data_IF_157617164546
#
_entry.id   IF_157617164546
#
_cell.length_a   1.000
_cell.length_b   1.000
_cell.length_c   1.000
_cell.angle_alpha   90.00
_cell.angle_beta   90.00
_cell.angle_gamma   90.00
#
_symmetry.space_group_name_H-M   'P 1'
#
loop_
_entity.id
_entity.type
_entity.pdbx_description
1 polymer ?
#
# COMPACT_ATOMS: atom_id res chain seq x y z
N UNK A 1 0.64 -19.02 46.38
CA UNK A 1 1.40 -20.02 44.85
C UNK A 1 0.33 -20.04 44.02
N UNK A 2 -1.08 -20.40 44.62
CA UNK A 2 -2.17 -20.32 43.76
C UNK A 2 -2.53 -19.23 43.18
N UNK A 3 -2.42 -17.98 43.33
CA UNK A 3 -2.57 -16.64 43.05
C UNK A 3 -1.41 -16.56 41.95
N UNK A 4 -0.21 -16.70 41.80
CA UNK A 4 0.65 -16.40 41.17
C UNK A 4 0.64 -17.15 39.69
N UNK A 5 -0.07 -18.23 39.99
CA UNK A 5 0.14 -19.33 38.86
C UNK A 5 -0.95 -18.31 37.72
N UNK A 6 -2.44 -18.02 38.43
CA UNK A 6 -3.32 -17.50 38.28
C UNK A 6 -2.75 -16.20 37.02
N UNK A 7 -1.91 -15.07 37.50
CA UNK A 7 -1.59 -13.97 37.09
C UNK A 7 -0.12 -14.19 35.92
N UNK A 8 0.72 -15.17 36.11
CA UNK A 8 1.43 -15.99 34.97
C UNK A 8 0.74 -16.12 33.93
N UNK A 9 -1.01 -17.22 34.01
CA UNK A 9 -1.76 -17.60 33.49
C UNK A 9 -2.48 -16.34 32.33
N UNK A 10 -2.55 -15.09 33.14
CA UNK A 10 -3.11 -13.66 32.44
C UNK A 10 -1.61 -13.48 31.38
N UNK A 11 -0.82 -13.71 32.27
CA UNK A 11 0.02 -12.88 31.49
C UNK A 11 1.01 -13.45 30.02
N UNK A 12 0.55 -14.54 30.48
CA UNK A 12 0.42 -16.05 29.18
C UNK A 12 -0.52 -16.19 27.97
N UNK A 13 -1.10 -14.75 27.89
CA UNK A 13 -1.83 -14.46 27.13
C UNK A 13 -0.72 -13.51 26.01
N UNK A 14 -0.42 -14.43 25.43
CA UNK A 14 0.96 -13.83 24.05
C UNK A 14 -0.43 -13.16 23.39
N UNK A 15 -0.48 -11.85 23.12
CA UNK A 15 -1.44 -11.36 21.92
C UNK A 15 -0.97 -12.53 20.65
N UNK A 16 -1.57 -12.68 20.17
CA UNK A 16 -0.73 -13.65 18.85
C UNK A 16 -1.35 -12.69 18.07
N UNK A 17 -0.19 -11.58 17.54
CA UNK A 17 -0.45 -10.86 16.64
C UNK A 17 -1.00 -11.30 15.43
N UNK A 18 -1.49 -10.80 14.95
CA UNK A 18 -2.79 -11.16 13.55
C UNK A 18 -1.83 -10.75 12.41
N UNK A 19 -0.74 -11.96 12.23
CA UNK A 19 0.17 -11.28 11.05
C UNK A 19 0.20 -11.68 9.90
N UNK A 20 0.19 -11.27 8.46
CA UNK A 20 -0.15 -11.44 7.61
C UNK A 20 1.15 -11.32 6.87
N UNK A 21 2.04 -12.92 6.05
CA UNK A 21 3.29 -12.05 5.13
C UNK A 21 3.03 -11.89 4.13
N UNK A 22 3.39 -10.70 3.93
CA UNK A 22 3.59 -10.20 2.30
C UNK A 22 4.72 -10.73 1.34
N UNK A 23 4.89 -11.37 0.49
CA UNK A 23 6.04 -11.34 -0.31
C UNK A 23 6.12 -10.43 -1.37
N UNK A 24 7.29 -10.16 -1.15
CA UNK A 24 8.02 -9.32 -2.54
C UNK A 24 8.16 -10.07 -3.39
N UNK A 25 7.73 -9.70 -4.63
CA UNK A 25 7.27 -10.35 -6.28
C UNK A 25 7.94 -9.69 -6.56
N UNK A 26 8.88 -9.67 -8.23
CA UNK A 26 9.33 -9.01 -9.07
C UNK A 26 8.04 -8.24 -9.53
N UNK A 27 8.65 -6.90 -9.72
CA UNK A 27 7.50 -5.94 -10.39
C UNK A 27 7.15 -6.29 -12.07
N UNK A 28 6.49 -5.36 -12.44
CA UNK A 28 5.79 -5.32 -13.89
C UNK A 28 6.61 -4.81 -14.40
N UNK A 29 7.19 -3.34 -13.68
CA UNK A 29 8.49 -2.94 -14.75
C UNK A 29 9.55 -4.04 -14.73
N UNK A 30 10.39 -4.66 -13.83
CA UNK A 30 11.42 -5.66 -14.08
C UNK A 30 11.18 -6.53 -14.88
N UNK A 31 9.50 -7.13 -15.07
CA UNK A 31 9.37 -8.23 -15.97
C UNK A 31 9.28 -7.88 -17.44
N UNK A 32 9.12 -6.48 -17.40
CA UNK A 32 8.84 -5.86 -19.04
C UNK A 32 10.31 -5.36 -19.39
N UNK A 33 11.42 -4.90 -18.36
CA UNK A 33 12.49 -4.38 -18.91
C UNK A 33 13.30 -5.95 -19.15
N UNK A 34 13.00 -6.65 -18.50
CA UNK A 34 13.80 -8.00 -19.07
C UNK A 34 12.99 -8.48 -20.73
N UNK A 35 12.01 -8.40 -20.94
CA UNK A 35 11.53 -8.67 -22.36
C UNK A 35 11.59 -7.60 -23.08
N UNK A 36 11.99 -6.37 -22.88
CA UNK A 36 12.11 -5.25 -24.00
C UNK A 36 11.05 -4.25 -24.33
N UNK A 37 10.05 -4.89 -23.39
CA UNK A 37 8.27 -4.32 -23.27
C UNK A 37 8.53 -3.19 -22.70
N UNK A 38 9.37 -2.52 -22.05
CA UNK A 38 9.00 -1.58 -20.67
C UNK A 38 9.28 -0.41 -21.39
N UNK A 39 9.87 0.37 -22.42
CA UNK A 39 9.26 1.31 -23.32
C UNK A 39 7.61 1.98 -23.76
N UNK A 40 7.12 0.65 -24.52
CA UNK A 40 5.98 0.75 -25.09
C UNK A 40 5.06 0.49 -24.19
N UNK A 41 5.17 -0.37 -22.83
CA UNK A 41 4.24 -0.18 -21.87
C UNK A 41 4.11 1.10 -20.79
N UNK A 42 5.27 1.73 -21.22
CA UNK A 42 5.24 3.20 -19.83
C UNK A 42 4.55 4.48 -20.86
N UNK A 43 4.60 4.48 -22.26
CA UNK A 43 3.89 5.51 -23.43
C UNK A 43 2.59 4.91 -23.43
N UNK A 44 2.48 3.35 -23.28
CA UNK A 44 0.61 3.22 -23.64
C UNK A 44 0.01 3.21 -22.13
N UNK A 45 0.76 3.16 -20.64
CA UNK A 45 0.09 3.18 -19.54
C UNK A 45 0.57 3.95 -18.84
N UNK A 46 0.89 5.08 -19.14
CA UNK A 46 1.44 6.63 -18.41
C UNK A 46 1.37 6.55 -16.96
N UNK A 47 2.13 6.46 -16.42
CA UNK A 47 1.91 6.75 -14.53
C UNK A 47 1.40 7.81 -14.23
N UNK A 48 0.33 7.97 -13.32
CA UNK A 48 -0.10 9.33 -12.91
C UNK A 48 -0.67 9.12 -11.54
N UNK A 49 0.47 9.18 -10.41
CA UNK A 49 0.35 8.46 -8.95
C UNK A 49 -1.06 9.38 -8.64
N UNK A 50 -1.03 10.75 -8.69
CA UNK A 50 -2.31 11.66 -8.04
C UNK A 50 -3.32 11.36 -8.87
N UNK A 51 -3.58 10.47 -9.89
CA UNK A 51 -5.43 10.39 -10.07
C UNK A 51 -5.90 9.63 -8.89
N UNK A 52 -5.24 9.22 -7.83
CA UNK A 52 -5.92 8.16 -7.17
C UNK A 52 -6.18 9.03 -5.77
N UNK A 53 -5.74 10.07 -6.47
CA UNK A 53 -6.21 11.43 -4.68
C UNK A 53 -6.89 12.98 -5.01
N UNK A 54 -7.38 12.64 -6.36
CA UNK A 54 -8.64 13.50 -6.67
C UNK A 54 -10.36 13.07 -6.09
N UNK A 55 -10.40 13.76 -4.85
CA UNK A 55 -11.10 13.53 -4.02
C UNK A 55 -12.65 13.43 -4.29
N UNK A 56 -13.27 12.47 -4.68
CA UNK A 56 -14.94 12.45 -4.93
C UNK A 56 -14.89 11.34 -3.94
N UNK A 57 -16.32 11.59 -2.65
CA UNK A 57 -17.22 10.91 -2.06
C UNK A 57 -17.91 9.74 -2.62
N UNK A 58 -17.63 8.08 -2.06
CA UNK A 58 -18.14 7.09 -2.91
C UNK A 58 -17.92 6.96 -4.18
N UNK A 59 -16.35 7.19 -4.67
CA UNK A 59 -16.10 6.82 -6.24
C UNK A 59 -14.80 6.65 -5.64
N UNK A 60 -13.52 5.72 -6.51
CA UNK A 60 -12.61 5.33 -5.93
C UNK A 60 -11.93 5.17 -7.22
N UNK A 61 -10.68 6.71 -7.07
CA UNK A 61 -10.07 6.85 -8.27
C UNK A 61 -8.39 5.76 -7.70
N UNK A 62 -7.88 5.27 -9.34
CA UNK A 62 -6.54 4.67 -8.76
C UNK A 62 -5.58 5.52 -9.62
N UNK A 63 -4.35 4.40 -9.88
CA UNK A 63 -3.38 4.33 -10.90
C UNK A 63 -2.63 3.39 -10.89
N UNK A 64 -1.87 2.71 -12.37
CA UNK A 64 -1.16 1.55 -12.34
C UNK A 64 0.21 2.64 -11.56
N UNK A 65 0.87 1.10 -11.01
CA UNK A 65 2.26 1.35 -10.61
C UNK A 65 2.86 0.03 -10.71
N UNK A 66 3.67 0.44 -12.41
CA UNK A 66 4.56 -0.80 -12.22
C UNK A 66 5.98 -1.45 -11.56
N UNK A 67 6.27 -0.32 -10.69
CA UNK A 67 7.26 -0.92 -9.36
C UNK A 67 6.75 -1.35 -8.42
N UNK A 68 5.42 -1.60 -7.96
CA UNK A 68 4.65 -2.57 -7.06
C UNK A 68 5.07 -4.15 -6.73
N UNK A 69 5.73 -4.47 -5.67
CA UNK A 69 6.22 -5.72 -5.56
C UNK A 69 5.76 -6.30 -4.33
N UNK A 70 5.35 -5.37 -3.53
CA UNK A 70 4.64 -6.30 -2.09
C UNK A 70 3.22 -7.15 -2.25
N UNK A 71 2.79 -7.97 -2.23
CA UNK A 71 1.35 -8.94 -2.07
C UNK A 71 1.24 -9.95 -1.34
N UNK A 72 -0.13 -9.90 -0.37
CA UNK A 72 -0.55 -10.96 0.69
C UNK A 72 -1.21 -12.00 -0.19
N UNK A 73 -1.65 -12.86 0.65
CA UNK A 73 -2.39 -14.03 0.38
C UNK A 73 -3.43 -13.72 1.47
N UNK A 74 -4.90 -13.59 0.66
CA UNK A 74 -6.25 -13.63 1.00
C UNK A 74 -6.97 -15.08 0.65
N UNK A 75 -8.02 -15.51 1.67
CA UNK A 75 -8.80 -16.51 0.89
C UNK A 75 -10.60 -16.00 0.94
N UNK A 76 -11.28 -16.22 -0.41
CA UNK A 76 -12.33 -15.72 -0.48
C UNK A 76 -13.83 -17.26 -0.72
N UNK A 77 -14.73 -17.19 0.39
CA UNK A 77 -16.10 -18.27 0.09
C UNK A 77 -15.46 -19.38 0.62
N UNK A 78 -16.48 -20.74 0.62
CA UNK A 78 -16.18 -21.59 1.49
C UNK A 78 -16.65 -23.08 0.25
N UNK A 79 -16.31 -23.77 0.15
CA UNK A 79 -14.61 -23.69 0.65
C UNK A 79 -13.27 -22.60 0.44
N UNK A 80 -12.40 -22.20 0.65
CA UNK A 80 -11.71 -20.80 0.54
C UNK A 80 -11.24 -21.05 -1.12
N UNK A 81 -11.34 -19.83 -1.67
CA UNK A 81 -10.69 -19.68 -3.14
C UNK A 81 -9.70 -18.50 -2.86
N UNK A 82 -8.42 -18.57 -3.05
CA UNK A 82 -7.05 -17.77 -2.74
C UNK A 82 -6.43 -16.84 -3.83
N UNK A 83 -6.03 -15.77 -3.29
CA UNK A 83 -5.88 -14.58 -4.12
C UNK A 83 -5.01 -13.72 -3.86
N UNK A 84 -4.06 -13.46 -4.38
CA UNK A 84 -2.88 -12.76 -4.48
C UNK A 84 -3.57 -10.88 -4.43
N UNK A 85 -2.96 -10.33 -2.92
CA UNK A 85 -3.71 -9.13 -2.98
C UNK A 85 -2.37 -7.93 -3.01
N UNK A 86 -3.04 -6.86 -3.05
CA UNK A 86 -1.87 -5.38 -2.78
C UNK A 86 -2.85 -4.85 -2.02
N UNK A 87 -2.06 -4.77 -0.76
CA UNK A 87 -2.83 -4.37 0.88
C UNK A 87 -2.17 -2.69 0.57
N UNK A 88 -3.58 -2.02 0.32
CA UNK A 88 -3.38 -0.32 -0.29
C UNK A 88 -4.14 0.49 0.54
N UNK A 89 -2.88 1.42 1.60
CA UNK A 89 -3.67 2.22 2.17
C UNK A 89 -4.29 3.61 1.56
N UNK A 90 -4.07 3.45 0.33
CA UNK A 90 -4.68 4.63 -0.36
C UNK A 90 -5.85 4.23 -1.13
N UNK A 91 -6.43 3.04 -0.94
CA UNK A 91 -7.81 2.87 -1.35
C UNK A 91 -8.58 1.75 -0.68
N UNK A 92 -9.98 1.75 -0.82
CA UNK A 92 -11.26 1.52 0.29
C UNK A 92 -11.64 0.08 -0.23
N UNK A 93 -11.65 -0.42 -1.61
CA UNK A 93 -12.81 -1.81 -1.89
C UNK A 93 -11.37 -2.59 -1.53
N UNK A 94 -12.28 -3.77 -1.72
CA UNK A 94 -11.47 -4.82 -1.94
C UNK A 94 -12.39 -5.34 -3.16
N UNK A 95 -11.50 -6.23 -4.23
CA UNK A 95 -11.86 -6.56 -4.93
C UNK A 95 -11.18 -7.73 -5.59
N UNK A 96 -11.17 -8.97 -6.51
CA UNK A 96 -10.66 -9.70 -7.04
C UNK A 96 -11.60 -10.42 -8.41
N UNK A 97 -10.87 -10.82 -9.60
CA UNK A 97 -11.37 -11.46 -10.92
C UNK A 97 -12.37 -11.95 -10.76
N UNK A 98 -13.26 -12.24 -11.49
CA UNK A 98 -14.13 -12.49 -11.22
C UNK A 98 -13.93 -14.01 -12.60
N UNK A 99 -15.05 -15.15 -12.24
CA UNK A 99 -14.58 -16.52 -13.96
C UNK A 99 -15.50 -15.66 -14.57
N UNK A 100 -16.32 -14.44 -14.39
CA UNK A 100 -17.13 -13.59 -15.46
C UNK A 100 -16.83 -12.77 -16.55
N UNK A 101 -15.19 -12.29 -15.94
CA UNK A 101 -14.16 -11.18 -16.36
C UNK A 101 -14.66 -12.15 -17.61
N UNK A 102 -14.45 -11.15 -18.94
CA UNK A 102 -13.89 -11.12 -20.30
C UNK A 102 -12.78 -10.39 -20.73
N UNK A 103 -12.18 -9.71 -20.20
CA UNK A 103 -10.89 -8.73 -19.90
C UNK A 103 -9.55 -9.60 -20.55
N UNK A 104 -8.73 -9.63 -21.03
CA UNK A 104 -7.24 -10.15 -21.49
C UNK A 104 -6.30 -10.33 -19.71
N UNK A 105 -6.51 -8.93 -19.62
CA UNK A 105 -5.77 -8.68 -18.39
C UNK A 105 -6.24 -9.83 -17.25
N UNK A 106 -7.56 -10.90 -17.52
CA UNK A 106 -7.93 -11.49 -16.17
C UNK A 106 -7.59 -13.37 -16.65
N UNK A 107 -6.91 -13.47 -17.62
CA UNK A 107 -6.57 -14.49 -17.94
C UNK A 107 -5.29 -15.29 -16.82
N UNK A 108 -4.34 -14.36 -16.73
CA UNK A 108 -3.28 -14.83 -15.82
C UNK A 108 -3.57 -14.98 -14.84
N UNK A 109 -4.65 -14.44 -13.89
CA UNK A 109 -4.75 -14.37 -12.58
C UNK A 109 -6.24 -15.14 -11.98
N UNK A 110 -5.98 -15.68 -10.69
CA UNK A 110 -6.55 -16.21 -10.05
C UNK A 110 -8.03 -15.81 -10.30
N UNK A 111 -9.22 -16.45 -10.58
CA UNK A 111 -10.71 -15.85 -10.45
C UNK A 111 -11.58 -16.25 -9.52
N UNK A 112 -12.66 -15.70 -8.41
CA UNK A 112 -13.34 -16.34 -7.86
C UNK A 112 -14.60 -16.69 -8.74
N UNK A 113 -15.14 -17.89 -8.40
CA UNK A 113 -15.81 -18.70 -8.68
C UNK A 113 -17.31 -18.43 -7.64
N UNK A 114 -18.37 -17.23 -7.94
CA UNK A 114 -19.43 -17.69 -7.18
C UNK A 114 -20.29 -19.13 -7.03
N UNK A 115 -20.06 -20.02 -7.46
CA UNK A 115 -21.03 -20.94 -7.71
C UNK A 115 -20.23 -21.63 -7.17
N UNK A 116 -18.66 -21.84 -6.53
CA UNK A 116 -17.84 -22.60 -5.77
C UNK A 116 -18.24 -22.26 -4.17
N UNK A 117 -19.13 -21.05 -3.89
CA UNK A 117 -19.05 -21.17 -2.57
C UNK A 117 -20.58 -21.13 -2.31
N UNK A 118 -20.73 -21.54 -0.88
CA UNK A 118 -21.51 -22.33 -0.17
C UNK A 118 -21.96 -21.10 0.32
N UNK A 119 -21.16 -20.17 0.85
CA UNK A 119 -21.55 -18.95 1.81
C UNK A 119 -21.65 -17.66 0.81
N UNK A 120 -21.36 -17.58 -0.32
CA UNK A 120 -21.62 -16.86 -1.62
C UNK A 120 -22.65 -15.73 -1.39
N UNK A 121 -23.20 -14.67 -1.21
CA UNK A 121 -24.24 -13.65 -1.63
C UNK A 121 -24.38 -12.81 -2.76
N UNK A 122 -25.14 -12.61 -3.60
CA UNK A 122 -24.98 -11.70 -4.62
C UNK A 122 -25.62 -10.27 -3.96
N UNK A 123 -25.21 -9.24 -4.59
CA UNK A 123 -25.75 -8.09 -3.86
C UNK A 123 -26.28 -7.36 -4.91
N UNK A 124 -25.81 -7.84 -6.00
CA UNK A 124 -26.43 -6.83 -7.20
C UNK A 124 -26.35 -5.96 -7.29
N UNK A 125 -25.22 -4.89 -6.66
CA UNK A 125 -25.30 -3.60 -7.19
C UNK A 125 -24.10 -3.78 -7.80
N UNK A 126 -23.84 -2.35 -9.05
CA UNK A 126 -22.69 -2.04 -9.52
C UNK A 126 -21.23 -1.71 -9.00
N UNK A 127 -19.98 -2.29 -9.19
CA UNK A 127 -18.86 -1.39 -9.20
C UNK A 127 -18.11 -0.55 -10.15
N UNK A 128 -17.87 -0.11 -10.11
CA UNK A 128 -16.53 0.93 -11.14
C UNK A 128 -15.68 1.55 -10.35
N UNK A 129 -14.27 0.97 -10.67
CA UNK A 129 -13.17 1.91 -9.62
C UNK A 129 -12.12 2.73 -11.23
N UNK A 130 -12.18 3.40 -11.10
CA UNK A 130 -11.24 4.41 -12.22
C UNK A 130 -10.19 4.44 -11.74
N UNK A 131 -8.99 3.85 -13.55
CA UNK A 131 -7.70 3.60 -13.08
C UNK A 131 -6.95 5.13 -14.55
N UNK A 132 -6.40 5.96 -14.04
CA UNK A 132 -6.15 7.09 -14.78
C UNK A 132 -5.52 6.43 -16.23
N UNK A 133 -5.95 4.79 -16.58
CA UNK A 133 -4.88 4.14 -17.84
C UNK A 133 -6.30 3.10 -18.23
N UNK A 134 -7.83 2.98 -17.81
CA UNK A 134 -8.64 2.52 -17.46
C UNK A 134 -9.43 2.08 -16.47
N UNK A 135 -10.12 1.33 -16.21
CA UNK A 135 -11.35 0.94 -15.45
C UNK A 135 -11.31 -0.37 -14.92
N UNK A 136 -11.86 -1.29 -13.71
CA UNK A 136 -11.95 -2.42 -13.63
C UNK A 136 -13.67 -1.62 -13.28
N UNK A 137 -14.63 -2.47 -13.72
CA UNK A 137 -16.45 -2.63 -13.90
C UNK A 137 -16.77 -4.01 -13.15
N UNK A 138 -17.69 -4.09 -12.40
CA UNK A 138 -18.13 -5.03 -12.38
C UNK A 138 -19.30 -5.45 -11.05
N UNK A 139 -19.71 -6.23 -10.06
CA UNK A 139 -20.73 -6.30 -9.47
C UNK A 139 -20.04 -6.37 -7.96
N UNK A 140 -20.80 -5.89 -6.89
CA UNK A 140 -20.81 -6.69 -5.48
C UNK A 140 -21.16 -7.89 -4.93
N UNK A 141 -20.39 -8.39 -4.21
CA UNK A 141 -21.16 -9.68 -3.77
C UNK A 141 -20.69 -9.61 -2.20
N UNK A 142 -20.78 -10.14 -1.52
CA UNK A 142 -20.74 -10.79 0.23
C UNK A 142 -20.07 -11.90 -0.14
N UNK A 143 -19.02 -12.20 1.09
CA UNK A 143 -18.72 -13.73 1.54
C UNK A 143 -17.77 -13.54 2.36
N UNK A 144 -17.43 -15.08 3.18
CA UNK A 144 -16.73 -14.79 3.93
C UNK A 144 -15.32 -14.83 3.42
N UNK A 145 -14.27 -13.87 4.01
CA UNK A 145 -13.13 -13.53 3.79
C UNK A 145 -11.91 -14.02 4.79
N UNK A 146 -11.00 -14.68 4.51
CA UNK A 146 -10.14 -15.16 5.36
C UNK A 146 -8.72 -14.49 5.01
N UNK A 147 -8.12 -13.62 6.06
CA UNK A 147 -7.16 -12.64 5.53
C UNK A 147 -6.11 -13.13 7.50
N UNK A 148 -4.73 -13.41 7.18
CA UNK A 148 -4.39 -14.07 8.47
C UNK A 148 -4.39 -14.50 9.08
N UNK A 149 -5.30 -16.00 9.14
CA UNK A 149 -6.24 -16.64 9.84
C UNK A 149 -7.24 -15.38 10.45
N UNK A 150 -7.82 -14.34 9.98
CA UNK A 150 -9.10 -13.83 10.43
C UNK A 150 -9.96 -14.32 9.35
N UNK A 151 -11.02 -14.97 10.38
CA UNK A 151 -12.66 -15.25 9.27
C UNK A 151 -13.59 -13.63 9.41
N UNK A 152 -13.43 -13.43 8.14
CA UNK A 152 -14.50 -11.91 8.26
C UNK A 152 -15.47 -12.02 7.47
N UNK A 153 -16.51 -12.29 8.19
CA UNK A 153 -17.78 -13.29 7.72
C UNK A 153 -18.81 -11.88 7.11
N UNK A 154 -19.86 -11.96 6.12
CA UNK A 154 -20.52 -10.98 5.17
C UNK A 154 -19.52 -10.01 4.85
N UNK A 155 -18.29 -10.12 4.52
CA UNK A 155 -17.68 -9.15 3.80
C UNK A 155 -17.88 -8.80 2.59
N UNK A 156 -17.95 -7.67 1.86
CA UNK A 156 -18.45 -6.89 0.69
C UNK A 156 -17.20 -6.83 -0.04
N UNK A 157 -17.23 -7.73 -1.18
CA UNK A 157 -16.27 -7.29 -2.26
C UNK A 157 -16.56 -7.28 -3.63
N UNK A 158 -15.72 -6.02 -4.42
CA UNK A 158 -15.87 -6.32 -6.01
C UNK A 158 -15.55 -7.35 -6.05
N UNK A 159 -16.39 -8.27 -7.31
CA UNK A 159 -15.99 -9.47 -8.51
C UNK A 159 -15.84 -8.54 -10.20
N UNK A 160 -14.54 -8.64 -10.56
CA UNK A 160 -14.61 -8.32 -11.86
C UNK A 160 -14.74 -8.07 -12.71
N UNK A 161 -15.58 -8.18 -13.74
CA UNK A 161 -16.14 -8.39 -15.17
C UNK A 161 -15.53 -7.33 -16.30
N UNK A 162 -14.59 -6.52 -16.09
CA UNK A 162 -13.51 -6.10 -17.37
C UNK A 162 -12.77 -5.44 -16.28
N UNK A 163 -11.59 -5.75 -16.82
CA UNK A 163 -9.68 -4.72 -16.11
C UNK A 163 -9.22 -4.40 -17.20
N UNK A 164 -8.20 -3.34 -16.62
CA UNK A 164 -7.38 -2.33 -16.94
C UNK A 164 -6.54 -3.01 -17.97
N UNK A 165 -6.14 -3.18 -19.56
CA UNK A 165 -5.02 -3.73 -19.69
C UNK A 165 -3.58 -3.65 -18.87
N UNK A 166 -2.92 -2.62 -18.38
CA UNK A 166 -2.06 -3.36 -17.41
C UNK A 166 -2.01 -3.99 -16.48
N UNK A 167 -3.12 -4.48 -15.99
CA UNK A 167 -2.96 -5.43 -14.94
C UNK A 167 -2.48 -6.74 -15.21
N UNK A 168 -2.55 -6.91 -16.89
CA UNK A 168 -2.30 -8.24 -16.79
C UNK A 168 -0.65 -8.35 -16.78
N UNK A 169 -0.08 -7.46 -16.18
CA UNK A 169 1.43 -7.12 -16.11
C UNK A 169 1.86 -7.74 -14.86
N UNK A 170 0.51 -7.54 -13.69
CA UNK A 170 1.10 -7.47 -12.54
C UNK A 170 0.71 -9.09 -11.62
N UNK A 171 1.54 -9.41 -10.66
CA UNK A 171 1.10 -10.85 -9.82
C UNK A 171 0.49 -10.63 -9.21
N UNK A 172 -0.23 -9.25 -8.27
CA UNK A 172 -1.63 -9.33 -7.87
C UNK A 172 -2.64 -9.70 -8.79
N UNK A 173 -3.29 -10.28 -7.76
CA UNK A 173 -4.76 -10.84 -8.21
C UNK A 173 -5.84 -9.63 -8.52
N UNK A 174 -5.93 -9.04 -6.95
CA UNK A 174 -6.56 -8.37 -7.22
C UNK A 174 -6.05 -6.97 -6.05
N UNK A 175 -6.68 -6.13 -5.27
CA UNK A 175 -6.72 -5.16 -4.10
C UNK A 175 -7.56 -5.49 -2.93
N UNK A 176 -6.71 -5.24 -1.76
CA UNK A 176 -7.26 -4.98 -0.48
C UNK A 176 -7.49 -3.57 -0.10
N UNK A 177 -8.41 -2.66 -0.43
CA UNK A 177 -8.16 -1.34 0.04
C UNK A 177 -7.70 -0.91 1.45
N UNK A 178 -7.44 -0.22 2.52
CA UNK A 178 -7.43 0.23 3.73
C UNK A 178 -7.00 1.57 4.08
N UNK A 179 -8.00 2.47 3.42
CA UNK A 179 -8.45 3.83 3.39
C UNK A 179 -9.28 3.77 4.42
N UNK A 180 -10.24 5.15 4.59
CA UNK A 180 -11.32 5.76 5.22
C UNK A 180 -12.39 4.89 4.31
N UNK A 181 -13.92 4.32 5.25
CA UNK A 181 -14.63 3.51 4.02
C UNK A 181 -15.60 4.71 3.50
N UNK A 182 -15.54 6.25 3.65
CA UNK A 182 -15.86 7.18 3.06
C UNK A 182 -15.51 7.42 1.48
N UNK A 183 -14.53 6.65 1.05
CA UNK A 183 -13.64 6.51 -0.22
C UNK A 183 -14.29 5.40 -0.90
N UNK A 184 -14.33 4.51 -0.32
CA UNK A 184 -15.32 3.13 -0.76
C UNK A 184 -16.16 3.30 -1.93
N UNK A 185 -15.90 3.02 -3.13
CA UNK A 185 -16.79 2.99 -4.13
C UNK A 185 -17.86 2.25 -4.22
N UNK A 186 -19.17 2.41 -4.75
CA UNK A 186 -20.38 2.00 -3.84
C UNK A 186 -21.03 1.89 -2.59
N UNK A 187 -20.00 2.69 -1.88
CA UNK A 187 -20.04 2.67 -0.06
C UNK A 187 -20.08 1.20 0.58
N UNK A 188 -18.74 0.41 -0.74
CA UNK A 188 -18.88 -1.18 0.05
C UNK A 188 -18.38 -1.16 1.30
N UNK A 189 -18.72 -1.74 2.14
CA UNK A 189 -17.99 -2.27 4.17
C UNK A 189 -16.93 -2.48 3.44
N UNK A 190 -15.27 -1.69 3.93
CA UNK A 190 -14.08 -1.86 4.18
C UNK A 190 -13.93 -3.29 4.86
N UNK A 191 -12.87 -3.94 4.25
CA UNK A 191 -12.24 -5.12 5.01
C UNK A 191 -11.91 -4.97 6.83
N UNK A 192 -10.69 -3.82 6.37
CA UNK A 192 -10.48 -3.31 8.08
C UNK A 192 -11.90 -2.85 9.08
N UNK A 193 -12.65 -2.00 8.58
CA UNK A 193 -13.57 -1.85 9.25
C UNK A 193 -14.53 -3.02 9.46
N UNK A 194 -14.66 -3.53 8.62
CA UNK A 194 -15.71 -4.79 9.12
C UNK A 194 -14.85 -5.62 10.15
N UNK A 195 -13.83 -5.74 10.57
CA UNK A 195 -13.33 -6.25 11.37
C UNK A 195 -13.10 -5.75 13.09
N UNK A 196 -13.34 -4.77 12.63
CA UNK A 196 -13.19 -3.80 13.73
C UNK A 196 -14.91 -3.79 14.24
N UNK A 197 -15.71 -3.81 13.84
CA UNK A 197 -17.16 -3.51 13.96
C UNK A 197 -17.87 -5.05 14.50
N UNK A 198 -17.05 -5.95 13.80
CA UNK A 198 -17.69 -7.25 14.67
C UNK A 198 -16.25 -8.14 15.82
N UNK A 199 -15.69 -6.90 16.08
CA UNK A 199 -14.63 -6.93 17.08
C UNK A 199 -13.61 -8.21 17.14
N UNK A 200 -13.26 -8.16 15.72
CA UNK A 200 -12.36 -9.56 15.44
C UNK A 200 -11.02 -9.03 15.80
N UNK A 201 -10.55 -7.53 15.67
CA UNK A 201 -9.12 -6.77 15.78
C UNK A 201 -9.27 -5.60 16.36
N UNK A 202 -8.55 -4.86 17.12
CA UNK A 202 -8.38 -4.11 17.32
C UNK A 202 -8.40 -2.90 16.39
N UNK A 203 -8.58 -1.52 16.18
CA UNK A 203 -8.42 -0.73 15.33
C UNK A 203 -7.68 0.16 15.03
N UNK A 204 -6.37 -0.35 14.92
CA UNK A 204 -5.39 -0.23 14.16
C UNK A 204 -4.70 -1.15 13.40
N UNK A 205 -4.17 -1.23 12.66
CA UNK A 205 -2.72 -2.11 11.48
C UNK A 205 -1.49 -1.50 11.09
N UNK A 206 -0.39 -2.60 11.25
CA UNK A 206 0.34 -1.97 11.46
C UNK A 206 1.74 -2.62 9.57
N UNK A 207 2.14 -1.82 9.36
CA UNK A 207 2.35 -2.25 7.93
C UNK A 207 4.56 -2.50 8.61
N UNK A 208 5.23 -3.32 7.79
CA UNK A 208 6.77 -3.85 8.04
C UNK A 208 6.93 -4.31 6.23
N UNK A 209 7.82 -3.45 5.92
CA UNK A 209 8.27 -3.99 4.68
C UNK A 209 9.58 -3.95 4.47
N UNK A 210 10.23 -5.19 4.13
CA UNK A 210 11.60 -5.69 4.28
C UNK A 210 12.49 -5.10 3.13
N UNK A 211 13.51 -4.73 3.00
CA UNK A 211 14.25 -4.07 1.88
C UNK A 211 15.01 -5.04 1.33
N UNK A 212 15.17 -5.83 2.31
CA UNK A 212 16.32 -6.89 1.63
C UNK A 212 16.11 -8.67 1.27
N UNK A 213 14.74 -9.15 1.28
CA UNK A 213 14.33 -10.59 0.89
C UNK A 213 13.26 -10.15 0.58
N UNK A 214 12.77 -11.29 0.25
CA UNK A 214 11.58 -11.89 -0.73
C UNK A 214 10.52 -11.91 0.38
N UNK A 215 10.80 -12.47 1.45
CA UNK A 215 10.02 -12.79 2.78
C UNK A 215 10.27 -11.84 3.71
N UNK A 216 9.49 -11.72 4.62
CA UNK A 216 9.73 -10.95 5.85
C UNK A 216 9.18 -10.15 6.05
N UNK A 217 7.99 -9.36 4.77
CA UNK A 217 7.65 -8.09 5.40
C UNK A 217 6.07 -8.74 5.80
N UNK A 218 5.39 -7.82 6.06
CA UNK A 218 4.30 -8.15 7.07
C UNK A 218 3.13 -7.04 6.86
N UNK A 219 1.61 -7.57 7.49
CA UNK A 219 0.79 -6.37 7.67
C UNK A 219 0.21 -7.39 8.72
N UNK A 220 0.03 -6.36 10.21
CA UNK A 220 -0.41 -7.49 11.38
C UNK A 220 -1.91 -6.13 11.72
N UNK A 221 -3.28 -6.96 11.61
CA UNK A 221 -4.29 -6.11 12.41
C UNK A 221 -4.12 -6.77 13.36
N UNK A 222 -4.84 -5.12 14.21
CA UNK A 222 -5.35 -5.53 15.44
C UNK A 222 -4.24 -5.56 16.67
N UNK A 223 -2.54 -4.92 15.93
CA UNK A 223 -1.54 -5.29 16.73
C UNK A 223 -0.22 -4.57 15.83
N UNK A 224 0.89 -4.41 16.80
CA UNK A 224 2.08 -4.10 15.87
C UNK A 224 3.51 -4.89 16.56
N UNK A 225 4.20 -5.33 15.81
CA UNK A 225 5.28 -5.97 16.15
C UNK A 225 6.47 -4.90 16.92
N UNK A 226 7.15 -5.05 17.93
CA UNK A 226 8.09 -4.28 18.55
C UNK A 226 9.12 -4.53 18.38
N UNK A 227 9.56 -5.74 17.65
CA UNK A 227 10.92 -6.49 16.63
C UNK A 227 11.13 -6.21 15.86
N UNK A 228 9.90 -5.60 15.06
CA UNK A 228 9.85 -4.77 13.48
C UNK A 228 10.23 -3.54 13.86
N UNK A 229 10.64 -2.80 14.84
CA UNK A 229 11.65 -1.41 14.93
C UNK A 229 12.23 -1.15 16.01
N UNK A 230 13.34 0.01 16.05
CA UNK A 230 14.00 0.38 16.75
C UNK A 230 14.14 1.93 17.34
N UNK A 231 14.28 2.21 18.79
CA UNK A 231 14.23 3.37 19.07
C UNK A 231 12.83 3.88 19.66
N UNK A 232 12.30 4.94 19.64
CA UNK A 232 10.80 5.34 19.80
C UNK A 232 10.08 5.27 18.78
N UNK A 233 8.72 4.98 18.98
CA UNK A 233 7.27 5.48 18.22
C UNK A 233 6.49 6.57 18.07
N UNK A 234 6.88 7.32 17.24
CA UNK A 234 6.33 8.70 17.14
C UNK A 234 4.58 8.56 16.53
N UNK A 235 3.91 9.36 17.27
CA UNK A 235 2.75 9.36 16.82
C UNK A 235 2.15 10.96 16.34
N UNK A 236 2.13 10.99 14.97
CA UNK A 236 1.59 12.20 14.32
C UNK A 236 0.11 11.62 13.58
N UNK A 237 0.01 13.02 13.96
CA UNK A 237 -2.18 13.08 13.99
C UNK A 237 -2.20 13.26 12.44
N UNK A 238 -2.96 12.98 12.20
CA UNK A 238 -4.25 12.96 10.52
C UNK A 238 -4.40 14.31 10.75
N UNK A 239 -4.14 15.04 9.48
CA UNK A 239 -4.65 16.84 8.93
C UNK A 239 -5.83 16.28 8.30
N UNK A 240 -6.32 15.06 7.62
CA UNK A 240 -7.69 15.12 7.28
C UNK A 240 -7.67 13.64 7.19
N UNK A 241 -9.41 13.31 7.74
CA UNK A 241 -9.43 11.18 7.56
C UNK A 241 -10.55 11.37 6.46
N UNK A 242 -9.56 11.61 5.00
CA UNK A 242 -9.76 11.12 3.89
C UNK A 242 -8.71 10.06 3.26
N UNK A 243 -7.75 10.37 3.81
CA UNK A 243 -6.48 9.18 3.90
C UNK A 243 -5.66 9.21 4.66
N UNK A 244 -4.71 8.28 5.15
CA UNK A 244 -3.61 8.60 6.02
C UNK A 244 -2.67 9.75 5.91
N UNK A 245 -3.26 10.65 5.62
CA UNK A 245 -2.46 12.24 5.55
C UNK A 245 -2.39 12.90 6.34
N UNK A 246 -1.00 13.54 6.46
CA UNK A 246 -0.26 13.94 7.33
C UNK A 246 0.65 15.15 7.38
N UNK A 247 1.01 16.31 7.86
CA UNK A 247 1.41 17.51 7.61
C UNK A 247 3.18 16.94 7.74
N UNK A 248 3.59 17.29 6.97
CA UNK A 248 5.45 17.42 6.71
C UNK A 248 5.52 18.69 6.55
N UNK A 249 6.74 19.11 7.81
CA UNK A 249 7.14 20.38 7.81
C UNK A 249 8.52 20.94 6.73
N UNK A 250 9.07 20.30 6.21
CA UNK A 250 9.74 20.26 5.45
C UNK A 250 11.08 19.32 4.63
N UNK A 251 11.27 19.02 3.77
CA UNK A 251 12.76 17.91 3.31
C UNK A 251 13.98 18.31 3.29
N UNK A 252 14.76 17.78 3.55
CA UNK A 252 16.52 19.06 3.76
C UNK A 252 17.26 17.72 3.18
N UNK A 253 18.19 18.34 2.60
CA UNK A 253 19.47 17.04 2.10
C UNK A 253 20.72 18.25 2.26
N UNK A 254 21.74 18.00 3.01
CA UNK A 254 22.98 18.40 3.85
C UNK A 254 22.40 19.46 4.40
N UNK A 255 21.23 19.81 5.43
CA UNK A 255 20.95 20.46 5.72
C UNK A 255 20.09 21.92 4.99
N UNK A 256 20.25 21.98 4.22
CA UNK A 256 19.06 23.05 3.54
C UNK A 256 17.78 22.04 2.89
N UNK A 257 16.86 23.21 2.81
CA UNK A 257 15.54 22.68 2.78
C UNK A 257 15.58 22.67 1.14
N UNK A 258 14.72 21.19 0.37
CA UNK A 258 14.91 21.59 -0.50
C UNK A 258 13.27 21.48 -1.56
N UNK A 259 12.70 20.85 -0.66
CA UNK A 259 11.07 20.40 -0.47
C UNK A 259 10.26 20.53 0.59
N UNK A 260 8.91 21.05 0.06
CA UNK A 260 7.79 21.27 1.22
C UNK A 260 8.73 22.23 2.71
N UNK A 261 8.76 23.44 1.73
CA UNK A 261 9.49 24.70 2.47
C UNK A 261 8.00 25.48 2.86
N UNK A 262 7.90 25.59 4.03
CA UNK A 262 7.12 26.28 4.92
C UNK A 262 5.61 25.05 5.36
N UNK A 263 5.47 24.03 5.12
CA UNK A 263 5.14 22.50 4.96
C UNK A 263 4.29 22.48 3.61
N UNK A 264 3.64 20.70 4.09
CA UNK A 264 3.19 20.42 3.15
C UNK A 264 1.68 19.17 3.49
N UNK A 265 1.08 18.53 2.83
CA UNK A 265 0.61 17.49 2.84
C UNK A 265 1.08 16.41 2.04
N UNK A 266 1.19 15.30 2.98
CA UNK A 266 1.55 14.29 2.19
C UNK A 266 0.73 12.62 3.06
N UNK A 267 0.46 11.71 1.83
CA UNK A 267 -0.53 10.41 2.24
C UNK A 267 0.66 9.25 2.42
N UNK A 268 0.39 8.93 3.66
CA UNK A 268 1.64 7.45 3.42
C UNK A 268 0.98 5.98 2.93
N UNK A 269 1.43 5.73 1.85
CA UNK A 269 0.44 4.74 0.79
C UNK A 269 1.25 3.45 0.55
N UNK A 270 0.57 2.24 1.31
CA UNK A 270 1.32 1.17 0.66
C UNK A 270 1.46 0.62 -0.96
N UNK A 271 0.23 1.12 -1.22
CA UNK A 271 0.06 0.98 -2.76
C UNK A 271 0.49 2.19 -3.87
N UNK A 272 1.76 2.53 -3.26
CA UNK A 272 2.95 3.38 -4.11
C UNK A 272 4.23 3.20 -3.57
N UNK A 273 4.98 2.85 -5.09
CA UNK A 273 6.26 2.44 -4.54
C UNK A 273 6.65 3.31 -4.45
N UNK A 274 7.09 4.62 -4.81
CA UNK A 274 7.37 6.00 -5.09
C UNK A 274 7.68 6.85 -3.56
N UNK A 275 8.52 7.84 -3.47
CA UNK A 275 8.31 8.94 -3.03
C UNK A 275 7.69 10.09 -4.06
N UNK A 276 6.45 10.67 -3.81
CA UNK A 276 5.86 11.42 -5.07
C UNK A 276 5.87 13.08 -4.71
N UNK A 277 5.78 14.04 -5.34
CA UNK A 277 5.47 15.38 -4.96
C UNK A 277 5.35 16.15 -6.30
N UNK A 278 5.29 17.83 -5.51
CA UNK A 278 4.95 18.77 -6.93
C UNK A 278 6.49 18.54 -8.25
N UNK A 279 5.66 18.79 -9.07
CA UNK A 279 6.81 18.87 -9.73
C UNK A 279 7.96 19.61 -9.93
N UNK A 280 8.32 20.96 -9.10
CA UNK A 280 9.09 21.50 -8.89
C UNK A 280 10.40 21.19 -7.57
N UNK A 281 9.42 20.81 -6.68
CA UNK A 281 9.89 20.10 -5.77
C UNK A 281 10.56 19.37 -5.81
N UNK A 282 9.54 17.70 -6.53
CA UNK A 282 10.98 16.70 -6.92
C UNK A 282 12.07 17.06 -7.88
N UNK A 283 12.10 18.01 -9.02
CA UNK A 283 12.94 18.41 -9.51
C UNK A 283 14.22 18.95 -8.68
N UNK A 284 14.04 19.84 -7.21
CA UNK A 284 15.08 20.70 -6.64
C UNK A 284 15.61 19.18 -5.91
N UNK A 285 14.49 18.21 -5.30
CA UNK A 285 15.03 17.10 -4.20
C UNK A 285 15.69 16.35 -5.57
N UNK A 286 15.89 16.08 -6.68
CA UNK A 286 16.59 15.39 -7.66
C UNK A 286 17.59 15.94 -7.96
N UNK A 287 17.63 17.23 -8.02
CA UNK A 287 19.08 17.76 -8.49
C UNK A 287 20.09 17.98 -7.22
N UNK A 288 19.30 18.17 -6.01
CA UNK A 288 19.93 17.76 -4.59
C UNK A 288 21.18 16.86 -4.26
N UNK A 289 20.44 15.39 -4.97
CA UNK A 289 21.22 14.18 -4.84
C UNK A 289 22.33 13.55 -5.87
N UNK A 290 21.59 14.47 -6.74
CA UNK A 290 22.75 14.10 -7.99
C UNK A 290 22.37 13.87 -9.13
N UNK A 291 20.81 14.15 -9.08
CA UNK A 291 19.75 13.88 -10.36
C UNK A 291 19.26 12.98 -10.19
N UNK A 292 17.85 12.49 -11.11
CA UNK A 292 17.14 11.64 -11.16
C UNK A 292 17.54 9.94 -11.84
N UNK A 293 18.70 10.46 -12.61
CA UNK A 293 19.69 9.17 -13.24
C UNK A 293 20.84 9.64 -12.63
N UNK A 294 21.22 8.82 -11.43
CA UNK A 294 22.27 8.70 -11.22
C UNK A 294 23.56 7.43 -11.02
N UNK A 295 24.71 7.78 -10.58
CA UNK A 295 25.98 6.33 -11.14
C UNK A 295 25.33 5.32 -9.63
N UNK A 296 25.38 4.33 -10.23
CA UNK A 296 24.97 2.89 -9.33
C UNK A 296 26.44 3.12 -9.12
N UNK A 297 27.66 3.32 -9.17
CA UNK A 297 29.00 2.90 -7.92
C UNK A 297 29.07 3.87 -7.42
N UNK A 298 28.24 4.90 -6.97
CA UNK A 298 28.45 6.17 -6.24
C UNK A 298 27.39 6.33 -4.90
N UNK A 299 26.35 5.36 -5.34
CA UNK A 299 25.18 5.37 -4.17
C UNK A 299 26.09 5.22 -2.65
N UNK A 300 27.02 5.09 -2.50
CA UNK A 300 27.35 4.56 -0.70
C UNK A 300 27.94 6.20 -0.45
N UNK A 301 28.02 6.94 -1.41
CA UNK A 301 28.32 8.33 -1.36
C UNK A 301 27.48 9.26 -1.52
N UNK A 302 26.04 9.43 -1.84
CA UNK A 302 25.25 10.18 -2.20
C UNK A 302 24.37 11.29 -0.39
N UNK A 303 24.22 12.08 -0.50
CA UNK A 303 23.74 12.25 0.16
C UNK A 303 22.23 11.78 1.06
N UNK A 304 22.38 11.67 2.31
CA UNK A 304 20.75 11.81 2.99
C UNK A 304 19.51 12.35 3.02
N UNK A 305 18.42 12.37 2.41
CA UNK A 305 16.95 12.67 2.57
C UNK A 305 16.82 12.61 3.87
N UNK A 306 16.09 13.94 4.65
CA UNK A 306 15.65 14.02 5.68
C UNK A 306 14.29 14.24 5.35
N UNK A 307 13.30 13.74 5.90
CA UNK A 307 11.68 14.13 5.81
C UNK A 307 11.43 14.57 7.35
N UNK A 308 10.78 16.04 8.07
CA UNK A 308 11.22 16.49 8.85
C UNK A 308 9.15 17.14 8.99
N UNK A 309 9.06 15.61 9.98
CA UNK A 309 7.36 15.63 10.45
C UNK A 309 6.87 15.76 12.12
N UNK A 310 6.56 16.37 12.42
CA UNK A 310 5.93 16.45 13.98
C UNK A 310 7.00 17.18 15.05
N UNK A 311 7.90 17.41 14.53
CA UNK A 311 9.40 17.97 14.99
C UNK A 311 10.41 16.66 15.00
N UNK A 312 10.08 15.68 14.65
CA UNK A 312 10.93 14.58 14.30
C UNK A 312 11.39 14.56 12.86
N UNK A 313 12.47 13.81 12.96
CA UNK A 313 13.88 14.20 11.21
C UNK A 313 13.65 12.36 11.08
N UNK A 314 13.39 11.96 10.42
CA UNK A 314 12.81 11.09 9.48
C UNK A 314 13.95 11.01 8.32
N UNK A 315 14.98 10.46 8.35
CA UNK A 315 16.54 10.47 7.68
C UNK A 315 15.88 9.26 6.61
N UNK A 316 16.31 9.02 5.59
CA UNK A 316 16.40 8.39 4.14
C UNK A 316 18.40 8.28 3.64
N UNK A 317 18.82 7.28 3.96
CA UNK A 317 20.14 6.66 3.21
C UNK A 317 19.76 6.70 1.49
N UNK A 318 20.76 7.07 0.83
CA UNK A 318 20.62 6.89 -0.91
C UNK A 318 20.22 5.45 -1.08
N UNK A 319 21.20 4.04 -0.17
CA UNK A 319 20.26 2.70 -0.50
C UNK A 319 18.72 2.97 -0.37
N UNK A 320 17.91 3.52 0.21
CA UNK A 320 16.98 3.06 0.71
C UNK A 320 16.14 4.00 -0.43
N UNK A 321 16.39 4.68 -0.94
CA UNK A 321 16.00 5.88 -2.01
C UNK A 321 16.78 5.43 -3.50
N UNK A 322 17.41 4.97 -3.63
CA UNK A 322 18.30 4.56 -5.28
C UNK A 322 17.51 3.41 -5.81
N UNK A 323 17.17 3.14 -6.67
CA UNK A 323 16.44 2.00 -7.36
C UNK A 323 17.57 1.17 -8.58
N UNK A 324 18.13 0.15 -8.61
CA UNK A 324 19.31 -0.09 -9.51
C UNK A 324 18.20 -1.48 -10.34
N UNK A 325 18.37 -0.59 -11.65
CA UNK A 325 17.82 -1.55 -12.91
C UNK A 325 19.28 -1.93 -13.44
N UNK A 326 19.31 -3.69 -13.96
CA UNK A 326 19.92 -4.15 -15.03
C UNK A 326 20.01 -3.18 -16.44
N UNK A 327 18.88 -3.11 -17.11
CA UNK A 327 18.64 -2.64 -17.62
C UNK A 327 19.20 -0.79 -18.39
N UNK A 328 18.17 0.09 -17.24
CA UNK A 328 18.36 1.43 -16.89
C UNK A 328 18.97 1.74 -16.23
N UNK A 329 19.83 1.23 -15.51
CA UNK A 329 20.69 1.68 -14.62
C UNK A 329 20.02 2.20 -13.38
N UNK A 330 20.91 3.20 -12.52
CA UNK A 330 20.40 3.66 -11.33
C UNK A 330 19.55 4.92 -11.43
N UNK A 331 18.32 5.11 -10.84
CA UNK A 331 17.79 6.06 -10.93
C UNK A 331 16.99 6.08 -9.10
N UNK A 332 16.46 7.33 -8.79
CA UNK A 332 15.82 8.21 -7.83
C UNK A 332 14.60 7.57 -7.43
N UNK A 333 14.15 7.06 -6.20
CA UNK A 333 12.71 6.57 -6.24
C UNK A 333 12.09 7.97 -6.22
N UNK A 334 12.22 9.19 -6.54
CA UNK A 334 11.18 10.50 -6.47
C UNK A 334 10.42 10.76 -7.67
N UNK A 335 9.01 10.91 -7.47
CA UNK A 335 8.35 10.76 -8.83
C UNK A 335 7.45 11.71 -8.95
N UNK A 336 7.53 12.34 -10.01
CA UNK A 336 6.92 13.47 -10.00
C UNK A 336 5.53 13.20 -10.04
N UNK A 337 4.68 13.75 -8.78
CA UNK A 337 3.05 13.72 -8.80
C UNK A 337 2.30 15.22 -9.38
N UNK A 338 2.52 16.29 -9.51
CA UNK A 338 1.66 17.31 -10.38
C UNK A 338 1.77 19.11 -9.76
N UNK A 339 1.21 19.09 -8.68
CA UNK A 339 1.05 20.41 -7.79
C UNK A 339 1.18 20.54 -6.64
N UNK A 340 0.85 19.91 -5.88
CA UNK A 340 0.34 20.31 -4.24
C UNK A 340 0.43 19.25 -3.31
N UNK A 341 0.39 18.07 -3.54
CA UNK A 341 0.60 16.80 -2.48
C UNK A 341 1.80 16.16 -2.58
N UNK A 342 1.55 15.29 -1.70
CA UNK A 342 2.74 14.28 -1.11
C UNK A 342 2.36 13.18 -1.29
N UNK A 343 3.05 11.97 -1.62
CA UNK A 343 2.71 10.57 -1.30
C UNK A 343 4.63 9.91 -0.77
N UNK A 344 3.97 9.08 0.47
CA UNK A 344 5.08 8.57 0.47
C UNK A 344 4.98 7.24 0.63
N UNK A 345 5.31 6.40 -0.04
CA UNK A 345 5.44 5.36 -0.85
C UNK A 345 6.29 4.15 -0.02
N UNK A 346 6.52 3.21 -0.58
CA UNK A 346 7.61 2.14 -0.20
C UNK A 346 9.25 2.70 -0.02
N UNK A 347 9.19 3.07 -0.72
CA UNK A 347 10.40 4.06 -0.18
C UNK A 347 10.92 4.49 1.07
N UNK A 348 10.04 5.33 1.70
CA UNK A 348 9.75 5.35 3.03
C UNK A 348 9.36 4.34 3.65
N UNK A 349 8.10 3.89 4.08
CA UNK A 349 7.86 2.69 5.07
C UNK A 349 8.64 1.25 5.10
N UNK A 350 9.42 1.21 3.84
CA UNK A 350 10.42 0.37 4.23
C UNK A 350 11.52 1.03 4.83
N UNK A 351 11.63 2.30 5.55
CA UNK A 351 12.82 2.71 6.65
C UNK A 351 11.94 2.94 7.79
N UNK A 352 10.76 2.67 7.60
CA UNK A 352 10.12 3.63 8.80
C UNK A 352 8.96 2.57 8.84
N UNK A 353 9.03 1.76 10.39
CA UNK A 353 7.78 1.20 10.26
C UNK A 353 6.57 1.60 10.55
N UNK A 354 5.78 1.28 10.17
CA UNK A 354 4.22 2.44 10.21
C UNK A 354 2.63 1.72 10.51
N UNK A 355 2.41 2.40 11.87
CA UNK A 355 1.07 2.02 12.31
C UNK A 355 0.11 3.00 11.72
N UNK A 356 -1.08 1.98 11.48
CA UNK A 356 -2.29 3.30 11.44
C UNK A 356 -3.31 3.07 11.78
N UNK A 357 -3.53 4.14 13.09
CA UNK A 357 -4.48 4.15 14.16
C UNK A 357 -5.57 4.67 13.77
N UNK A 358 -7.47 4.18 13.39
CA UNK A 358 -8.13 4.62 12.31
C UNK A 358 -8.90 5.69 13.66
N UNK A 359 -8.94 5.21 14.63
CA UNK A 359 -9.75 5.52 16.15
C UNK A 359 -9.57 6.61 16.55
N UNK A 360 -7.57 6.61 16.84
CA UNK A 360 -7.41 8.12 17.32
C UNK A 360 -6.90 9.12 16.07
N UNK A 361 -6.92 8.35 15.02
CA UNK A 361 -6.50 9.90 14.23
C UNK A 361 -5.16 9.90 14.12
N UNK A 362 -4.25 9.08 13.87
CA UNK A 362 -2.44 8.72 13.97
C UNK A 362 -2.04 7.99 12.94
N UNK A 363 -1.00 8.24 12.55
CA UNK A 363 -0.18 7.20 12.40
C UNK A 363 1.26 7.45 12.87
N UNK A 364 1.81 6.12 13.79
CA UNK A 364 2.86 5.89 14.34
C UNK A 364 3.70 5.55 13.34
N UNK A 365 5.08 6.37 13.76
CA UNK A 365 6.36 5.67 12.91
C UNK A 365 7.72 5.32 13.64
N UNK A 366 8.24 4.36 13.60
CA UNK A 366 9.59 3.81 13.96
C UNK A 366 10.91 3.71 12.62
N UNK A 367 12.27 3.64 13.61
CA UNK A 367 12.73 3.14 12.44
C UNK A 367 12.69 1.44 12.09
N UNK A 368 12.49 1.31 11.29
CA UNK A 368 12.28 -0.14 10.55
C UNK A 368 13.77 -1.26 11.22
N UNK A 369 13.64 -2.21 11.35
CA UNK A 369 14.65 -3.41 11.69
C UNK A 369 15.35 -3.54 10.38
#
# INVERSE_FOLDING_TARGET
MKAAIILCAIVALSECLLRIPLNKGKTARESLEEQGLWEEYRQQFPYRPMAKFEFAVGTEQMTNDADLAYFGVISIGTPPQSFRVIFDTGSSNLWVPSVYCSSAACNNHHKFNPSQSSTFRNIGKSLQIQYGTGSMTGFLGTDVVAVGGIQVPHQTFGLSQSEAPFMAHMQADGILGLAFPRLAASGAQTVFNNMVQQGLVQDYFSVYLSSNSATGSEVTFGGYDPSHYTGNLVWIPLSSETYWQITVESMTVNGNVVACNGGCQAIVDTGTSLIVGPNSDISSLNNAVGGASVNCQNIANMPEVTININGHAFTLPASAYVRQSNYYGCSTGFGNGGSSLWILGDVFIRQYYTIFNMSNNYVGLAKAV
#
